data_IF_225711527136
#
_entry.id   IF_225711527136
#
_cell.length_a   1.000
_cell.length_b   1.000
_cell.length_c   1.000
_cell.angle_alpha   90.00
_cell.angle_beta   90.00
_cell.angle_gamma   90.00
#
_symmetry.space_group_name_H-M   'P 1'
#
loop_
_entity.id
_entity.type
_entity.pdbx_description
1 polymer ?
#
# COMPACT_ATOMS: atom_id res chain seq x y z
N UNK A 1 19.30 13.85 -17.30
CA UNK A 1 18.84 12.76 -18.97
C UNK A 1 18.35 11.87 -18.63
N UNK A 2 18.96 10.60 -17.82
CA UNK A 2 18.95 9.45 -17.92
C UNK A 2 17.60 8.59 -17.20
N UNK A 3 17.20 9.69 -16.38
CA UNK A 3 15.41 9.23 -16.01
C UNK A 3 14.17 9.53 -17.12
N UNK A 4 14.46 10.52 -17.79
CA UNK A 4 13.40 10.60 -18.66
C UNK A 4 13.20 9.46 -19.63
N UNK A 5 14.33 8.44 -19.70
CA UNK A 5 14.45 7.84 -21.19
C UNK A 5 13.55 6.28 -20.47
N UNK A 6 14.41 5.90 -19.08
CA UNK A 6 13.57 4.70 -18.51
C UNK A 6 12.26 4.96 -18.15
N UNK A 7 11.54 5.82 -17.87
CA UNK A 7 10.05 6.67 -17.94
C UNK A 7 9.26 5.91 -19.22
N UNK A 8 10.19 5.61 -20.05
CA UNK A 8 9.07 5.08 -21.03
C UNK A 8 8.64 3.50 -21.41
N UNK A 9 9.41 2.70 -20.02
CA UNK A 9 9.53 1.63 -19.68
C UNK A 9 8.61 1.30 -18.88
N UNK A 10 8.53 1.86 -17.66
CA UNK A 10 8.28 1.96 -16.10
C UNK A 10 6.93 2.10 -16.20
N UNK A 11 5.81 1.03 -15.35
CA UNK A 11 4.17 1.56 -15.70
C UNK A 11 4.23 2.37 -14.62
N UNK A 12 3.64 3.41 -14.39
CA UNK A 12 2.81 4.16 -13.28
C UNK A 12 1.92 3.23 -12.34
N UNK A 13 2.28 3.09 -11.03
CA UNK A 13 1.57 2.15 -9.93
C UNK A 13 1.09 2.59 -9.22
N UNK A 14 -0.44 2.99 -8.22
CA UNK A 14 -0.61 3.25 -6.95
C UNK A 14 -1.16 1.79 -6.57
N UNK A 15 -0.23 2.05 -5.01
CA UNK A 15 -0.69 0.99 -4.36
C UNK A 15 -1.79 1.35 -2.99
N UNK A 16 -2.75 0.37 -2.46
CA UNK A 16 -3.01 1.11 -1.06
C UNK A 16 -2.53 -0.14 -0.51
N UNK A 17 -1.98 -0.40 0.47
CA UNK A 17 -1.68 -0.98 1.77
C UNK A 17 -2.32 -0.75 2.33
N UNK A 18 -3.42 -1.61 2.46
CA UNK A 18 -4.23 -2.13 3.63
C UNK A 18 -3.98 -3.16 4.46
N UNK A 19 -4.34 -2.82 6.00
CA UNK A 19 -4.17 -3.96 6.91
C UNK A 19 -4.64 -5.49 6.72
N UNK A 20 -5.77 -5.35 5.97
CA UNK A 20 -6.13 -6.65 5.50
C UNK A 20 -6.01 -7.18 3.83
N UNK A 21 -5.90 -6.41 2.56
CA UNK A 21 -5.59 -6.98 1.64
C UNK A 21 -4.46 -5.67 1.04
N UNK A 22 -3.88 -6.12 0.25
CA UNK A 22 -3.03 -4.79 -0.86
C UNK A 22 -3.29 -4.89 -1.91
N UNK A 23 -3.81 -3.87 -2.77
CA UNK A 23 -4.31 -3.47 -3.81
C UNK A 23 -3.16 -2.95 -4.65
N UNK A 24 -3.17 -3.18 -5.76
CA UNK A 24 -2.61 -2.61 -6.98
C UNK A 24 -2.89 -2.32 -7.90
N UNK A 25 -2.63 -1.01 -8.44
CA UNK A 25 -3.40 -0.65 -9.79
C UNK A 25 -2.40 -0.54 -10.26
N UNK A 26 -2.42 -0.59 -12.01
CA UNK A 26 -1.98 -0.25 -12.85
C UNK A 26 -2.23 0.57 -14.05
N UNK A 27 -1.86 2.24 -14.40
CA UNK A 27 -2.31 2.72 -15.37
C UNK A 27 -2.21 2.22 -16.66
N UNK A 28 -3.77 2.19 -17.30
CA UNK A 28 -4.34 1.63 -18.16
C UNK A 28 -4.66 0.04 -18.08
N UNK A 29 -4.29 -0.54 -17.23
CA UNK A 29 -4.81 -2.01 -16.89
C UNK A 29 -5.31 -2.25 -15.41
N UNK A 30 -5.96 -1.45 -15.03
CA UNK A 30 -6.90 -0.97 -13.45
C UNK A 30 -5.78 -2.29 -12.42
N UNK A 31 -6.83 -2.70 -11.64
CA UNK A 31 -6.23 -3.38 -10.65
C UNK A 31 -5.90 -4.76 -11.17
N UNK A 32 -4.23 -4.97 -10.72
CA UNK A 32 -3.62 -6.15 -10.96
C UNK A 32 -3.34 -7.07 -10.10
N UNK A 33 -3.31 -6.73 -9.02
CA UNK A 33 -2.86 -7.42 -7.40
C UNK A 33 -3.83 -6.35 -6.57
N UNK A 34 -4.61 -7.96 -5.97
CA UNK A 34 -5.46 -7.97 -4.91
C UNK A 34 -5.17 -9.53 -4.46
N UNK A 35 -4.61 -9.04 -3.16
CA UNK A 35 -4.00 -10.23 -2.25
C UNK A 35 -4.15 -9.64 -0.59
N UNK A 36 -4.42 -10.51 -0.21
CA UNK A 36 -4.21 -10.55 1.62
C UNK A 36 -2.88 -9.99 1.88
N UNK A 37 -2.78 -8.94 2.88
CA UNK A 37 -1.64 -8.22 3.63
C UNK A 37 -0.92 -9.70 4.07
N UNK A 38 -0.01 -10.33 3.80
CA UNK A 38 0.39 -11.58 4.42
C UNK A 38 1.88 -12.10 4.45
N UNK A 39 2.76 -12.15 4.69
CA UNK A 39 4.01 -12.82 4.32
C UNK A 39 4.32 -13.95 4.63
N UNK A 40 4.70 -15.03 4.75
CA UNK A 40 5.50 -16.08 4.97
C UNK A 40 7.34 -15.86 4.96
N UNK A 41 7.79 -15.87 5.66
CA UNK A 41 9.24 -15.39 5.86
C UNK A 41 10.19 -16.38 6.38
N UNK A 42 11.19 -16.32 5.59
CA UNK A 42 12.29 -18.15 6.68
C UNK A 42 13.27 -17.04 7.88
N UNK A 43 13.24 -17.53 8.97
CA UNK A 43 13.54 -16.29 10.10
C UNK A 43 15.24 -17.08 9.99
N UNK A 44 15.67 -17.78 9.60
CA UNK A 44 17.52 -18.20 9.40
C UNK A 44 17.80 -17.54 8.03
N UNK A 45 17.30 -16.75 7.16
CA UNK A 45 17.51 -16.63 5.95
C UNK A 45 17.27 -15.12 5.37
N UNK A 46 16.19 -14.63 6.25
CA UNK A 46 15.44 -13.84 6.22
C UNK A 46 14.57 -13.48 4.56
N UNK A 47 14.61 -14.65 4.05
CA UNK A 47 14.08 -14.79 2.67
C UNK A 47 12.36 -15.01 2.65
N UNK A 48 12.16 -14.18 1.77
CA UNK A 48 10.47 -14.28 1.57
C UNK A 48 10.16 -15.78 0.67
N UNK A 49 9.33 -16.23 1.38
CA UNK A 49 8.59 -17.82 0.67
C UNK A 49 7.40 -17.73 0.13
N UNK A 50 6.87 -16.82 0.53
CA UNK A 50 5.43 -16.65 0.16
C UNK A 50 4.72 -15.31 0.15
N UNK A 51 3.93 -14.50 -0.43
CA UNK A 51 3.05 -13.20 -0.38
C UNK A 51 1.69 -13.64 -0.84
N UNK A 52 0.54 -12.54 -0.02
CA UNK A 52 -0.42 -13.24 -0.50
C UNK A 52 -1.66 -14.13 0.01
N UNK A 53 -2.72 -14.23 -0.58
CA UNK A 53 -2.79 -16.08 -0.53
C UNK A 53 -2.47 -16.83 -0.17
N UNK A 54 -0.86 -17.12 -0.98
CA UNK A 54 -0.18 -18.48 -1.05
C UNK A 54 0.49 -18.36 0.35
N UNK A 55 0.72 -17.22 1.30
CA UNK A 55 1.52 -16.94 2.61
C UNK A 55 0.12 -17.81 3.65
N UNK A 56 -1.04 -16.92 3.16
CA UNK A 56 -2.33 -17.06 3.97
C UNK A 56 -2.59 -18.27 4.03
N UNK A 57 -2.33 -19.61 3.26
CA UNK A 57 -2.49 -20.65 3.08
C UNK A 57 -1.37 -21.51 4.21
N UNK A 58 -0.66 -20.77 4.37
CA UNK A 58 0.71 -21.35 4.88
C UNK A 58 0.52 -21.49 6.56
N UNK A 59 -0.93 -20.42 6.88
CA UNK A 59 -1.02 -19.69 8.55
C UNK A 59 -1.45 -20.97 9.30
N UNK A 60 -0.04 -21.28 10.60
CA UNK A 60 -0.70 -22.54 11.80
C UNK A 60 0.15 -23.96 10.89
N UNK A 61 0.40 -24.08 9.84
CA UNK A 61 1.27 -25.38 9.20
C UNK A 61 2.32 -25.04 8.63
N UNK A 62 3.01 -23.92 9.22
CA UNK A 62 4.67 -23.54 9.00
C UNK A 62 5.46 -24.60 10.33
N UNK A 63 6.55 -24.84 9.93
CA UNK A 63 7.70 -25.32 11.44
C UNK A 63 8.26 -24.15 11.49
N UNK A 64 9.12 -24.27 12.98
CA UNK A 64 9.00 -22.99 13.73
C UNK A 64 9.98 -21.75 13.15
N UNK A 65 10.93 -22.20 12.07
CA UNK A 65 12.19 -21.33 11.49
C UNK A 65 11.06 -20.88 10.44
N UNK A 66 9.51 -21.00 10.03
CA UNK A 66 8.62 -20.07 8.89
C UNK A 66 7.79 -19.01 10.02
N UNK A 67 7.75 -18.19 9.76
CA UNK A 67 7.09 -16.91 10.29
C UNK A 67 5.97 -16.49 9.06
N UNK A 68 4.78 -17.04 9.68
CA UNK A 68 3.61 -16.00 8.93
C UNK A 68 2.88 -15.06 9.29
N UNK A 69 3.28 -13.86 9.04
CA UNK A 69 2.73 -12.57 9.78
C UNK A 69 2.54 -11.47 8.95
N UNK A 70 1.63 -10.72 9.12
CA UNK A 70 1.14 -9.26 8.77
C UNK A 70 1.77 -8.31 9.04
N UNK A 71 1.99 -7.72 8.04
CA UNK A 71 3.48 -6.13 8.04
C UNK A 71 2.60 -4.91 8.50
N UNK A 72 1.14 -5.11 8.28
CA UNK A 72 0.45 -4.03 8.77
C UNK A 72 -0.53 -4.84 9.89
N UNK A 73 -0.55 -3.54 11.16
CA UNK A 73 -1.71 -3.90 11.70
C UNK A 73 -2.65 -2.22 12.38
N UNK A 74 -3.90 -2.25 12.28
CA UNK A 74 -4.01 -1.21 12.25
C UNK A 74 -4.32 0.18 12.19
N UNK A 75 -4.00 -0.07 10.52
CA UNK A 75 -3.05 0.43 9.33
C UNK A 75 -1.81 1.21 9.67
N UNK A 76 -1.51 0.79 10.25
CA UNK A 76 0.18 1.17 10.58
C UNK A 76 1.18 0.52 10.34
N UNK A 77 2.22 -0.06 9.78
CA UNK A 77 3.05 -0.91 9.35
C UNK A 77 4.00 -1.03 11.09
N UNK A 78 3.82 -2.28 11.43
CA UNK A 78 4.42 -2.83 12.34
C UNK A 78 5.81 -3.35 12.03
N UNK A 79 5.88 -3.85 11.07
CA UNK A 79 7.55 -4.48 10.46
C UNK A 79 7.85 -3.72 9.32
N UNK A 80 8.79 -3.03 9.26
CA UNK A 80 9.17 -1.94 8.05
C UNK A 80 9.80 -2.69 7.24
N UNK A 81 10.72 -3.52 7.25
CA UNK A 81 11.30 -4.86 6.31
C UNK A 81 10.55 -5.40 5.76
N UNK A 82 9.57 -6.10 6.60
CA UNK A 82 9.10 -6.96 5.91
C UNK A 82 7.87 -6.51 4.67
N UNK A 83 7.26 -4.97 5.60
CA UNK A 83 6.98 -4.51 4.33
C UNK A 83 7.79 -3.99 3.14
N UNK A 84 8.92 -3.58 3.19
CA UNK A 84 9.82 -3.01 2.27
C UNK A 84 9.76 -4.43 0.97
N UNK A 85 9.94 -5.22 1.86
CA UNK A 85 10.24 -6.61 0.89
C UNK A 85 8.74 -7.30 0.67
N UNK A 86 7.80 -7.09 0.84
CA UNK A 86 6.46 -7.31 0.21
C UNK A 86 6.15 -6.23 -0.96
N UNK A 87 6.85 -4.60 -0.54
CA UNK A 87 6.44 -3.61 -1.59
C UNK A 87 7.37 -4.17 -3.00
N UNK A 88 8.74 -4.50 -2.90
CA UNK A 88 9.10 -4.89 -3.75
C UNK A 88 8.89 -6.27 -4.20
N UNK A 89 8.30 -7.47 -4.04
CA UNK A 89 7.83 -8.48 -4.57
C UNK A 89 6.85 -7.95 -5.51
N UNK A 90 5.81 -6.72 -4.93
CA UNK A 90 4.50 -6.45 -5.93
C UNK A 90 5.00 -5.83 -6.82
N UNK A 91 6.08 -4.66 -6.89
CA UNK A 91 6.56 -4.14 -7.76
C UNK A 91 7.28 -5.04 -8.97
N UNK A 92 7.86 -6.00 -8.43
CA UNK A 92 8.69 -6.81 -8.97
C UNK A 92 7.27 -8.07 -10.02
N UNK A 93 6.51 -8.10 -9.50
CA UNK A 93 5.44 -9.07 -9.99
C UNK A 93 4.73 -8.62 -11.17
N UNK A 94 4.80 -6.71 -10.84
CA UNK A 94 4.20 -6.18 -11.97
C UNK A 94 4.78 -6.01 -13.32
N UNK A 95 5.93 -5.99 -12.92
CA UNK A 95 6.95 -5.97 -14.40
C UNK A 95 7.48 -7.28 -14.94
N UNK A 96 6.96 -8.37 -14.29
CA UNK A 96 7.59 -10.11 -14.61
C UNK A 96 7.19 -9.67 -16.29
N UNK A 97 5.77 -9.37 -16.78
CA UNK A 97 5.75 -9.67 -18.03
C UNK A 97 6.24 -8.92 -19.32
N UNK A 98 7.27 -7.75 -18.43
CA UNK A 98 8.05 -7.21 -19.76
C UNK A 98 9.60 -7.30 -19.68
N UNK A 99 10.30 -6.40 -20.51
CA UNK A 99 11.76 -6.37 -20.16
C UNK A 99 12.25 -5.59 -18.98
N UNK A 100 11.60 -5.64 -18.82
CA UNK A 100 12.15 -4.29 -17.21
C UNK A 100 12.65 -5.05 -16.39
N UNK A 101 13.94 -5.19 -15.92
CA UNK A 101 14.98 -5.90 -15.29
C UNK A 101 15.30 -4.64 -14.96
N UNK A 102 15.11 -3.78 -15.49
CA UNK A 102 15.49 -1.81 -14.85
C UNK A 102 14.25 -1.21 -14.64
N UNK A 103 12.90 -1.50 -14.75
CA UNK A 103 11.70 -0.80 -13.96
C UNK A 103 11.96 0.30 -12.87
N UNK A 104 11.55 1.35 -13.06
CA UNK A 104 11.89 2.32 -11.88
C UNK A 104 10.25 2.89 -11.91
N UNK A 105 9.47 2.82 -11.51
CA UNK A 105 7.80 2.73 -11.55
C UNK A 105 8.21 4.62 -10.54
N UNK A 106 6.78 5.35 -10.80
CA UNK A 106 6.51 5.93 -10.07
C UNK A 106 5.13 5.41 -9.52
N UNK A 107 5.09 5.96 -8.30
CA UNK A 107 4.70 5.12 -7.19
C UNK A 107 3.19 5.96 -6.52
N UNK A 108 2.45 6.16 -6.62
CA UNK A 108 1.43 6.39 -5.41
C UNK A 108 1.08 5.32 -4.00
N UNK A 109 1.25 6.13 -2.97
CA UNK A 109 1.07 4.86 -2.48
C UNK A 109 0.20 5.67 -1.05
N UNK A 110 -0.87 4.68 -0.89
CA UNK A 110 -1.97 5.41 0.18
C UNK A 110 -1.82 5.20 1.85
N UNK A 111 -1.68 5.97 2.93
CA UNK A 111 -1.67 6.33 3.83
C UNK A 111 -2.87 6.60 5.24
N UNK A 112 -2.80 5.73 6.32
CA UNK A 112 -3.81 6.41 7.29
C UNK A 112 -3.63 7.75 7.51
N UNK A 113 -4.88 8.28 8.06
CA UNK A 113 -4.72 10.12 8.92
C UNK A 113 -4.07 9.49 9.66
N UNK A 114 -3.84 9.18 10.74
CA UNK A 114 -3.35 9.17 11.59
C UNK A 114 -1.60 8.62 11.83
N UNK A 115 -1.35 8.72 10.90
CA UNK A 115 0.45 8.14 10.43
C UNK A 115 1.41 9.66 10.37
N UNK A 116 2.16 9.03 11.33
CA UNK A 116 3.03 10.10 11.91
C UNK A 116 4.10 10.86 10.48
N UNK A 117 4.78 12.09 10.43
CA UNK A 117 5.85 12.28 9.51
C UNK A 117 6.50 11.08 9.39
N UNK A 118 7.24 10.75 10.66
CA UNK A 118 7.99 9.47 10.20
C UNK A 118 8.10 8.25 9.65
N UNK A 119 6.88 7.57 10.07
CA UNK A 119 5.92 6.66 9.12
C UNK A 119 5.79 6.83 8.20
N UNK A 120 5.18 7.98 7.54
CA UNK A 120 4.97 8.46 6.49
C UNK A 120 6.22 8.60 5.38
N UNK A 121 7.48 8.84 5.58
CA UNK A 121 8.75 9.28 5.05
C UNK A 121 9.52 7.84 5.44
N UNK A 122 9.28 6.79 6.23
CA UNK A 122 9.96 5.20 6.23
C UNK A 122 8.73 4.40 5.12
N UNK A 123 7.69 4.97 4.81
CA UNK A 123 6.68 4.42 3.46
C UNK A 123 7.68 4.84 2.41
N UNK A 124 7.38 5.58 2.38
CA UNK A 124 8.33 6.79 0.95
C UNK A 124 10.13 6.14 0.78
N UNK A 125 10.83 5.91 2.05
CA UNK A 125 11.91 5.25 2.00
C UNK A 125 11.40 3.39 1.63
N UNK A 126 11.05 3.01 2.49
CA UNK A 126 10.66 1.63 1.74
C UNK A 126 10.73 1.45 0.20
N UNK A 127 9.30 2.69 0.03
CA UNK A 127 9.21 2.46 -1.57
C UNK A 127 9.83 2.40 -2.40
N UNK A 128 11.28 3.69 -2.39
CA UNK A 128 12.39 3.62 -2.69
C UNK A 128 13.20 3.04 -3.18
N UNK A 129 13.61 2.20 -1.61
CA UNK A 129 14.18 0.70 -1.85
C UNK A 129 13.86 -0.04 -2.37
N UNK A 130 12.37 -0.55 -2.31
CA UNK A 130 11.77 -1.48 -3.66
C UNK A 130 11.88 -1.51 -5.04
N UNK A 131 12.25 0.12 -5.39
CA UNK A 131 13.00 0.37 -6.88
C UNK A 131 11.89 1.10 -7.09
N UNK A 132 11.21 2.04 -6.55
CA UNK A 132 10.44 3.16 -7.11
C UNK A 132 11.21 4.61 -7.09
N UNK A 133 10.92 5.14 -8.38
CA UNK A 133 11.81 6.08 -8.85
C UNK A 133 11.51 7.48 -7.97
N UNK A 134 9.92 7.64 -7.93
CA UNK A 134 9.77 8.71 -7.38
C UNK A 134 8.35 8.08 -6.73
N UNK A 135 7.64 8.75 -5.02
CA UNK A 135 6.98 8.52 -4.37
C UNK A 135 5.98 9.31 -4.42
N UNK A 136 4.71 9.17 -4.31
CA UNK A 136 3.47 9.71 -3.59
C UNK A 136 2.98 9.46 -2.94
N UNK A 137 2.70 10.02 -1.70
CA UNK A 137 2.05 9.40 -0.63
C UNK A 137 0.47 10.33 -0.55
N UNK A 138 -0.94 9.41 -0.45
CA UNK A 138 -1.91 10.28 -0.38
C UNK A 138 -2.66 9.77 1.03
N UNK A 139 -3.47 10.22 1.29
CA UNK A 139 -3.83 10.22 2.65
C UNK A 139 -5.11 9.35 2.50
N UNK A 140 -5.56 8.38 2.84
CA UNK A 140 -6.52 7.13 1.83
C UNK A 140 -8.17 7.77 2.05
N UNK A 141 -8.35 8.34 2.83
CA UNK A 141 -10.04 9.14 2.53
C UNK A 141 -9.93 10.08 1.38
N UNK A 142 -8.85 10.60 1.53
CA UNK A 142 -8.49 11.61 -0.33
C UNK A 142 -8.58 10.39 -1.11
N UNK A 143 -7.83 9.67 -1.22
CA UNK A 143 -8.14 8.64 -2.29
C UNK A 143 -8.87 7.95 -2.87
N UNK A 144 -9.94 7.72 -2.02
CA UNK A 144 -10.97 7.02 -1.52
C UNK A 144 -12.63 8.45 -2.27
N UNK A 145 -12.40 9.37 -1.97
CA UNK A 145 -13.29 10.83 -2.19
C UNK A 145 -13.04 10.38 -3.75
N UNK A 146 -11.85 10.93 -4.72
CA UNK A 146 -11.26 11.03 -5.64
C UNK A 146 -11.80 9.93 -6.32
N UNK A 147 -11.42 8.62 -5.76
CA UNK A 147 -11.99 7.28 -6.64
C UNK A 147 -13.33 7.58 -6.64
N UNK A 148 -14.35 7.67 -5.59
CA UNK A 148 -15.42 7.99 -5.86
C UNK A 148 -16.23 9.19 -6.56
N UNK A 149 -15.44 9.78 -7.21
CA UNK A 149 -15.90 11.43 -8.03
C UNK A 149 -16.39 12.35 -7.34
N UNK A 150 -16.20 12.61 -6.09
CA UNK A 150 -16.72 13.57 -5.14
C UNK A 150 -16.38 15.09 -5.42
N UNK A 151 -17.04 15.56 -5.03
CA UNK A 151 -16.75 17.51 -6.16
C UNK A 151 -15.47 17.92 -5.21
N UNK A 152 -14.27 17.23 -4.69
CA UNK A 152 -13.93 17.98 -3.39
C UNK A 152 -13.28 18.85 -3.50
N UNK A 153 -12.94 19.82 -5.12
CA UNK A 153 -13.06 21.43 -5.18
C UNK A 153 -13.69 22.12 -4.73
N UNK A 154 -15.18 22.07 -4.97
CA UNK A 154 -15.88 22.78 -4.66
C UNK A 154 -15.86 23.41 -3.18
N UNK A 155 -16.26 24.67 -2.78
CA UNK A 155 -16.26 24.83 -1.39
C UNK A 155 -17.61 24.29 -0.43
N UNK A 156 -18.00 23.28 -0.59
CA UNK A 156 -18.86 22.15 0.08
C UNK A 156 -17.79 21.18 0.98
N UNK A 157 -18.46 20.82 2.17
CA UNK A 157 -18.31 20.21 2.84
C UNK A 157 -18.80 18.32 2.14
N UNK A 158 -17.82 17.80 2.00
CA UNK A 158 -17.89 16.34 1.08
C UNK A 158 -17.51 15.25 2.41
N UNK A 159 -18.08 14.21 2.86
CA UNK A 159 -17.67 13.41 4.22
C UNK A 159 -17.47 12.02 3.51
N UNK A 160 -16.55 11.15 3.54
CA UNK A 160 -16.21 10.16 3.28
C UNK A 160 -15.83 9.20 4.06
N UNK A 161 -16.86 8.31 4.61
CA UNK A 161 -16.24 7.24 6.02
C UNK A 161 -15.82 5.78 5.08
N UNK A 162 -14.76 5.46 4.80
CA UNK A 162 -14.01 4.61 5.01
C UNK A 162 -13.38 3.73 6.04
N UNK A 163 -13.95 2.46 5.98
CA UNK A 163 -13.70 1.31 6.90
C UNK A 163 -12.85 0.48 5.76
N UNK A 164 -11.73 0.38 6.67
CA UNK A 164 -10.56 -0.47 6.50
C UNK A 164 -10.82 -1.85 7.19
N UNK A 165 -9.77 -2.94 6.86
CA UNK A 165 -9.84 -4.26 7.87
C UNK A 165 -9.27 -4.04 9.36
N UNK A 166 -8.34 -2.67 9.77
CA UNK A 166 -7.67 -2.81 10.66
C UNK A 166 -7.66 -1.09 11.37
N UNK A 167 -8.64 -0.28 10.40
CA UNK A 167 -9.23 0.93 11.19
C UNK A 167 -10.50 1.92 10.13
N UNK A 168 -11.22 2.32 10.88
CA UNK A 168 -12.36 3.19 10.16
C UNK A 168 -11.81 4.52 10.64
N UNK A 169 -11.98 5.33 9.32
CA UNK A 169 -11.62 6.61 9.07
C UNK A 169 -12.72 7.76 8.54
N UNK A 170 -13.08 8.63 9.04
CA UNK A 170 -13.92 9.52 8.89
C UNK A 170 -13.37 10.82 8.74
N UNK A 171 -13.48 11.58 7.29
CA UNK A 171 -13.14 12.57 6.82
C UNK A 171 -14.30 13.69 6.04
N UNK A 172 -14.04 14.58 6.40
CA UNK A 172 -14.80 16.26 5.53
C UNK A 172 -13.90 16.21 4.64
N UNK A 173 -13.98 16.78 3.44
CA UNK A 173 -13.25 17.42 2.43
C UNK A 173 -13.85 18.50 1.84
N UNK A 174 -13.08 19.40 1.62
CA UNK A 174 -13.47 20.83 0.79
C UNK A 174 -12.31 21.46 0.49
N UNK A 175 -12.46 21.87 -0.47
CA UNK A 175 -11.56 23.02 -1.57
C UNK A 175 -10.19 21.90 -1.45
N UNK A 176 -10.02 20.25 -1.67
CA UNK A 176 -9.22 19.74 -2.13
C UNK A 176 -8.40 19.80 -0.88
N UNK A 177 -8.88 20.30 0.02
CA UNK A 177 -7.89 19.69 1.53
C UNK A 177 -9.22 19.38 2.45
N UNK A 178 -8.70 18.60 3.55
CA UNK A 178 -9.00 17.60 4.51
C UNK A 178 -9.29 18.46 5.72
N UNK A 179 -10.88 18.94 6.06
CA UNK A 179 -10.87 19.67 7.07
C UNK A 179 -11.09 19.17 8.62
N UNK A 180 -11.42 18.46 8.66
CA UNK A 180 -11.93 17.63 9.64
C UNK A 180 -12.13 16.32 9.57
N UNK A 181 -11.42 15.12 10.48
CA UNK A 181 -11.57 13.67 10.32
C UNK A 181 -11.28 13.03 11.92
N UNK A 182 -11.65 11.82 12.03
CA UNK A 182 -11.38 10.98 13.12
C UNK A 182 -11.14 9.30 12.31
N UNK A 183 -10.22 8.65 13.36
CA UNK A 183 -10.38 7.90 12.52
C UNK A 183 -10.16 6.87 14.25
N UNK A 184 -10.78 5.60 14.23
CA UNK A 184 -10.83 4.81 15.11
C UNK A 184 -10.02 3.23 14.45
N UNK A 185 -9.30 2.34 15.71
CA UNK A 185 -8.57 1.14 15.65
C UNK A 185 -9.62 0.10 15.63
N UNK A 186 -10.85 0.19 14.75
CA UNK A 186 -12.09 -0.42 14.82
C UNK A 186 -12.28 -0.79 13.66
N UNK A 187 -12.51 -1.91 13.25
CA UNK A 187 -13.14 -1.94 11.35
C UNK A 187 -13.77 -3.74 11.02
N UNK A 188 -13.26 -4.32 9.67
CA UNK A 188 -13.63 -5.24 9.39
C UNK A 188 -13.06 -7.09 10.27
N UNK A 189 -11.56 -6.53 10.92
CA UNK A 189 -11.32 -7.30 11.20
C UNK A 189 -11.78 -7.82 12.58
N UNK A 190 -12.48 -6.79 13.50
CA UNK A 190 -13.15 -7.00 14.55
C UNK A 190 -14.49 -6.76 14.56
N UNK A 191 -15.43 -6.82 14.05
CA UNK A 191 -16.67 -6.53 13.27
C UNK A 191 -17.43 -8.22 13.18
#
# INVERSE_FOLDING_TARGET
MFNRFFGKFSKDIAIDLGTANTLVYVKDKGIVINEPTVVAINLRTEQILAVGQEAKNMLGKTPPHILVTRPLSKGIISDYEVAEKMLKYFIDKVHEDGISVMARPRIIICVPLEVTEVEMKAVEDGAISAGAREVIVVQEPMAAAIGARMPIQDPVGNMIVDIGGGNTEVAVISLSGIVTWKSIPIAGDEM
#
